data_IF_917737926410
#
_entry.id   IF_917737926410
#
_cell.length_a   1.000
_cell.length_b   1.000
_cell.length_c   1.000
_cell.angle_alpha   90.00
_cell.angle_beta   90.00
_cell.angle_gamma   90.00
#
_symmetry.space_group_name_H-M   'P 1'
#
loop_
_entity.id
_entity.type
_entity.pdbx_description
1 polymer ?
#
# COMPACT_ATOMS: atom_id res chain seq x y z
N UNK A 1 24.94 -29.64 26.05
CA UNK A 1 24.80 -28.26 24.64
C UNK A 1 23.85 -29.14 24.30
N UNK A 2 23.53 -29.80 23.06
CA UNK A 2 22.79 -30.53 21.99
C UNK A 2 21.10 -30.92 22.82
N UNK A 3 21.17 -31.80 23.43
CA UNK A 3 20.03 -31.86 24.62
C UNK A 3 19.27 -30.49 25.12
N UNK A 4 20.29 -30.12 25.87
CA UNK A 4 19.99 -28.57 26.80
C UNK A 4 19.40 -27.36 25.49
N UNK A 5 20.29 -27.14 24.79
CA UNK A 5 19.19 -26.25 23.12
C UNK A 5 17.97 -27.03 22.89
N UNK A 6 17.78 -28.89 22.42
CA UNK A 6 16.93 -29.14 22.02
C UNK A 6 15.59 -28.69 23.17
N UNK A 7 15.92 -28.50 24.52
CA UNK A 7 15.03 -28.46 25.70
C UNK A 7 14.44 -26.83 25.65
N UNK A 8 15.53 -26.45 24.97
CA UNK A 8 15.29 -25.07 25.03
C UNK A 8 14.76 -24.61 23.95
N UNK A 9 14.59 -24.96 22.11
CA UNK A 9 13.67 -24.45 21.41
C UNK A 9 12.19 -24.93 22.01
N UNK A 10 12.43 -26.02 22.20
CA UNK A 10 10.81 -26.54 22.56
C UNK A 10 10.05 -25.79 23.79
N UNK A 11 11.20 -24.41 24.63
CA UNK A 11 10.27 -23.62 25.09
C UNK A 11 10.32 -22.13 23.93
N UNK A 12 10.74 -21.73 23.72
CA UNK A 12 10.82 -20.86 22.40
C UNK A 12 9.39 -20.84 21.91
N UNK A 13 8.58 -19.89 21.98
CA UNK A 13 7.44 -19.58 21.72
C UNK A 13 7.02 -18.43 20.97
N UNK A 14 8.17 -17.98 19.93
CA UNK A 14 8.18 -16.07 19.79
C UNK A 14 6.72 -15.96 19.23
N UNK A 15 5.79 -14.65 19.49
CA UNK A 15 4.86 -14.36 19.32
C UNK A 15 4.46 -13.19 18.49
N UNK A 16 4.74 -12.81 17.27
CA UNK A 16 4.35 -11.66 16.64
C UNK A 16 3.42 -10.98 16.86
N UNK A 17 3.58 -9.41 17.39
CA UNK A 17 2.16 -8.96 17.35
C UNK A 17 2.17 -8.33 15.87
N UNK A 18 0.70 -8.19 15.36
CA UNK A 18 0.29 -7.23 14.48
C UNK A 18 1.36 -6.12 13.89
N UNK A 19 1.80 -5.75 12.81
CA UNK A 19 3.08 -4.72 12.62
C UNK A 19 1.99 -3.67 12.13
N UNK A 20 2.93 -2.70 12.59
CA UNK A 20 2.83 -1.63 12.42
C UNK A 20 3.70 -0.29 11.46
N UNK A 21 2.87 0.45 10.68
CA UNK A 21 3.58 1.47 9.73
C UNK A 21 3.87 2.73 10.62
N UNK A 22 5.22 3.22 10.17
CA UNK A 22 5.23 4.36 10.48
C UNK A 22 6.08 5.23 8.87
N UNK A 23 6.43 6.01 9.16
CA UNK A 23 7.88 7.13 8.21
C UNK A 23 8.19 7.38 8.55
N UNK A 24 9.41 7.09 8.30
CA UNK A 24 10.99 7.92 8.34
C UNK A 24 11.65 8.51 6.89
N UNK A 25 12.08 9.80 7.59
CA UNK A 25 12.68 10.05 5.92
C UNK A 25 12.12 9.96 4.86
N UNK A 26 10.64 10.12 4.67
CA UNK A 26 10.26 9.72 3.51
C UNK A 26 10.25 7.99 3.38
N UNK A 27 10.48 7.19 3.78
CA UNK A 27 10.30 5.74 3.84
C UNK A 27 9.53 5.30 4.47
N UNK A 28 8.79 4.25 3.85
CA UNK A 28 8.12 3.44 4.83
C UNK A 28 8.85 2.55 5.85
N UNK A 29 8.45 2.25 6.64
CA UNK A 29 8.98 1.55 8.09
C UNK A 29 7.81 0.56 8.53
N UNK A 30 8.66 -0.83 8.28
CA UNK A 30 7.55 -1.57 9.10
C UNK A 30 8.14 -2.01 10.67
N UNK A 31 7.14 -2.07 11.73
CA UNK A 31 8.32 -1.65 13.50
C UNK A 31 7.13 -3.51 13.29
N UNK A 32 8.27 -4.40 13.79
CA UNK A 32 7.70 -5.52 14.22
C UNK A 32 7.89 -5.52 15.86
N UNK A 33 7.09 -6.03 16.24
CA UNK A 33 7.27 -6.23 17.64
C UNK A 33 6.89 -7.85 18.46
N UNK A 34 7.24 -8.33 19.27
CA UNK A 34 7.00 -9.52 19.85
C UNK A 34 7.12 -10.01 21.56
N UNK A 35 6.52 -10.42 21.91
CA UNK A 35 6.35 -10.52 23.32
C UNK A 35 7.13 -11.58 24.33
N UNK A 36 7.84 -12.23 23.58
CA UNK A 36 8.92 -13.37 24.19
C UNK A 36 10.19 -12.90 24.36
N UNK A 37 10.93 -13.42 25.40
CA UNK A 37 12.24 -12.65 25.52
C UNK A 37 13.27 -13.49 25.73
N UNK A 38 13.54 -13.90 24.43
CA UNK A 38 14.34 -15.22 24.68
C UNK A 38 15.95 -15.17 25.55
N UNK A 39 16.47 -14.20 25.35
CA UNK A 39 17.58 -14.22 26.55
C UNK A 39 16.85 -14.20 27.62
N UNK A 40 16.10 -14.39 28.37
CA UNK A 40 15.67 -15.40 29.60
C UNK A 40 15.68 -16.55 29.86
N UNK A 41 15.34 -17.22 28.28
CA UNK A 41 15.81 -18.65 28.37
C UNK A 41 16.91 -19.51 27.97
N UNK A 42 18.06 -18.08 27.57
CA UNK A 42 18.99 -18.76 26.31
C UNK A 42 20.17 -17.97 26.73
N UNK A 43 21.32 -18.25 27.09
CA UNK A 43 22.21 -17.16 27.05
C UNK A 43 23.38 -17.37 26.34
N UNK A 44 23.42 -17.73 25.74
CA UNK A 44 24.11 -18.16 24.58
C UNK A 44 24.18 -17.21 23.32
N UNK A 45 24.74 -17.17 22.39
CA UNK A 45 24.63 -16.46 21.01
C UNK A 45 23.72 -16.71 20.16
N UNK A 46 22.40 -15.87 20.21
CA UNK A 46 21.55 -16.31 19.32
C UNK A 46 21.16 -14.38 18.68
N UNK A 47 20.39 -15.11 17.01
CA UNK A 47 20.00 -14.25 16.12
C UNK A 47 18.55 -14.68 15.91
N UNK A 48 17.67 -13.33 15.57
CA UNK A 48 16.25 -12.98 15.04
C UNK A 48 16.38 -13.34 13.59
N UNK A 49 15.94 -14.39 13.02
CA UNK A 49 15.83 -14.20 11.25
C UNK A 49 14.26 -13.84 11.33
N UNK A 50 14.14 -12.86 10.70
CA UNK A 50 12.77 -12.37 9.71
C UNK A 50 12.63 -12.82 8.68
N UNK A 51 11.67 -12.89 7.94
CA UNK A 51 11.40 -13.72 6.64
C UNK A 51 9.69 -13.04 6.21
N UNK A 52 9.88 -12.29 4.56
CA UNK A 52 8.68 -11.85 4.44
C UNK A 52 8.52 -12.84 2.77
N UNK A 53 7.21 -12.83 3.25
CA UNK A 53 6.65 -13.28 1.52
C UNK A 53 5.62 -11.86 0.94
N UNK A 54 5.71 -11.74 -0.25
CA UNK A 54 5.18 -10.86 -0.57
C UNK A 54 4.09 -11.62 -1.53
N UNK A 55 2.70 -11.15 -1.19
CA UNK A 55 1.80 -11.78 -1.82
C UNK A 55 1.08 -11.42 -2.74
N UNK A 56 1.19 -12.09 -4.49
CA UNK A 56 0.31 -12.09 -5.70
C UNK A 56 -1.03 -11.78 -5.49
N UNK A 57 -1.23 -10.13 -6.32
CA UNK A 57 -3.19 -10.23 -5.87
C UNK A 57 -3.97 -10.92 -6.81
N UNK A 58 -3.23 -11.97 -7.45
CA UNK A 58 -4.28 -12.66 -7.90
C UNK A 58 -4.77 -14.08 -6.96
N UNK A 59 -3.97 -14.04 -5.52
CA UNK A 59 -4.46 -15.29 -4.94
C UNK A 59 -5.68 -15.21 -3.69
N UNK A 60 -5.95 -13.71 -3.56
CA UNK A 60 -7.12 -13.60 -2.78
C UNK A 60 -8.65 -13.86 -3.47
N UNK A 61 -8.70 -14.64 -4.53
CA UNK A 61 -9.61 -14.89 -4.95
C UNK A 61 -9.50 -16.60 -4.42
N UNK A 62 -9.71 -16.92 -3.30
CA UNK A 62 -10.18 -18.50 -2.88
C UNK A 62 -10.54 -18.56 -1.92
N UNK A 63 -11.66 -18.31 -1.36
CA UNK A 63 -12.38 -18.90 -0.22
C UNK A 63 -14.05 -18.85 -0.69
N UNK A 64 -14.59 -19.23 -1.43
CA UNK A 64 -16.13 -19.02 -1.73
C UNK A 64 -16.36 -19.99 -3.19
N UNK A 65 -16.29 -20.83 -3.51
CA UNK A 65 -16.82 -21.33 -4.61
C UNK A 65 -16.35 -22.99 -5.12
N UNK A 66 -16.80 -24.36 -4.32
CA UNK A 66 -16.81 -25.11 -5.20
C UNK A 66 -18.16 -24.94 -5.57
N UNK A 67 -18.23 -25.29 -7.14
CA UNK A 67 -18.27 -26.36 -8.05
C UNK A 67 -18.34 -26.09 -9.74
N UNK A 68 -18.22 -27.21 -10.11
CA UNK A 68 -18.08 -27.59 -11.66
C UNK A 68 -17.53 -26.71 -12.11
N UNK A 69 -16.45 -28.08 -13.42
CA UNK A 69 -15.61 -28.21 -14.81
C UNK A 69 -16.30 -27.50 -15.56
N UNK A 70 -15.77 -27.02 -16.80
CA UNK A 70 -15.38 -27.43 -18.08
C UNK A 70 -14.96 -26.61 -18.80
N UNK A 71 -14.26 -26.91 -19.60
CA UNK A 71 -13.89 -25.96 -20.88
C UNK A 71 -12.00 -25.70 -21.42
N UNK A 72 -11.82 -26.32 -21.36
CA UNK A 72 -10.55 -26.23 -23.09
C UNK A 72 -10.41 -25.11 -23.39
N UNK A 73 -8.87 -24.21 -23.45
CA UNK A 73 -8.11 -24.18 -24.78
C UNK A 73 -6.87 -23.56 -24.36
N UNK A 74 -6.06 -23.74 -25.26
CA UNK A 74 -4.65 -23.04 -25.22
C UNK A 74 -4.59 -21.88 -26.00
N UNK A 75 -4.06 -21.02 -25.38
CA UNK A 75 -2.89 -20.36 -26.47
C UNK A 75 -1.80 -19.48 -25.14
N UNK A 76 -0.51 -19.74 -25.46
CA UNK A 76 0.92 -18.38 -25.72
C UNK A 76 1.24 -17.79 -24.74
N UNK A 77 2.41 -18.18 -24.31
CA UNK A 77 3.42 -17.24 -23.25
C UNK A 77 4.05 -15.97 -24.22
N UNK A 78 3.63 -15.15 -23.71
CA UNK A 78 4.69 -14.21 -24.00
C UNK A 78 5.91 -13.76 -22.80
N UNK A 79 7.35 -13.82 -22.98
CA UNK A 79 8.19 -13.34 -21.43
C UNK A 79 8.36 -11.83 -21.40
N UNK A 80 7.70 -11.70 -20.45
CA UNK A 80 8.18 -10.47 -20.03
C UNK A 80 9.57 -10.15 -19.01
N UNK A 81 10.22 -9.30 -19.44
CA UNK A 81 11.64 -8.57 -19.04
C UNK A 81 11.47 -8.81 -17.21
N UNK A 82 12.33 -9.28 -16.64
CA UNK A 82 12.22 -9.74 -14.96
C UNK A 82 13.34 -8.43 -14.58
N UNK A 83 12.86 -7.57 -14.07
CA UNK A 83 13.18 -6.38 -12.83
C UNK A 83 13.69 -7.06 -12.15
N UNK A 84 14.89 -6.97 -12.15
CA UNK A 84 15.83 -7.77 -10.82
C UNK A 84 15.76 -7.45 -9.83
N UNK A 85 15.26 -6.30 -9.38
CA UNK A 85 15.47 -5.93 -7.77
C UNK A 85 13.95 -5.71 -7.19
N UNK A 86 12.99 -6.60 -7.40
CA UNK A 86 12.11 -7.18 -7.14
C UNK A 86 11.54 -9.22 -6.40
N UNK A 87 11.87 -8.84 -4.94
CA UNK A 87 11.16 -9.84 -4.65
C UNK A 87 10.39 -11.23 -5.04
N UNK A 88 10.76 -12.33 -5.37
CA UNK A 88 10.09 -12.99 -5.69
C UNK A 88 8.62 -13.62 -5.39
N UNK A 89 7.76 -13.31 -5.95
CA UNK A 89 5.99 -13.30 -5.48
C UNK A 89 6.05 -14.81 -4.68
N UNK A 90 5.13 -14.71 -3.79
CA UNK A 90 4.86 -16.00 -2.97
C UNK A 90 6.03 -16.74 -2.62
N UNK A 91 7.19 -16.01 -2.58
CA UNK A 91 8.25 -17.07 -1.75
C UNK A 91 8.97 -16.21 -0.57
N UNK A 92 9.22 -17.14 0.66
CA UNK A 92 9.85 -16.33 1.98
C UNK A 92 11.31 -15.91 1.43
N UNK A 93 11.28 -14.70 1.35
CA UNK A 93 12.50 -14.24 1.75
C UNK A 93 13.16 -13.48 2.91
N UNK A 94 14.49 -13.90 3.82
CA UNK A 94 15.08 -13.31 4.60
C UNK A 94 15.62 -11.79 4.56
N UNK A 95 14.70 -11.32 5.60
CA UNK A 95 14.73 -9.49 4.58
C UNK A 95 15.67 -8.91 5.85
N UNK A 96 16.11 -9.51 7.26
CA UNK A 96 16.63 -8.87 8.26
C UNK A 96 17.33 -10.33 9.23
N UNK A 97 18.48 -9.74 9.90
CA UNK A 97 18.64 -10.60 11.05
C UNK A 97 19.28 -9.50 12.26
N UNK A 98 18.51 -9.82 13.43
CA UNK A 98 18.63 -9.26 14.66
C UNK A 98 19.60 -9.87 15.81
N UNK A 99 20.09 -9.47 16.44
CA UNK A 99 20.63 -9.30 17.63
C UNK A 99 20.22 -9.06 18.53
N UNK A 100 19.52 -9.53 19.32
CA UNK A 100 18.69 -8.83 20.49
C UNK A 100 19.20 -8.13 21.50
N UNK A 101 20.91 -8.70 21.71
CA UNK A 101 21.53 -8.49 22.99
C UNK A 101 22.24 -6.81 22.42
N UNK A 102 22.27 -6.70 21.38
CA UNK A 102 22.68 -4.97 21.34
C UNK A 102 21.89 -3.93 21.49
N UNK A 103 20.42 -4.74 21.18
CA UNK A 103 19.93 -3.28 21.19
C UNK A 103 18.60 -3.12 22.68
N UNK A 104 19.00 -2.32 23.22
CA UNK A 104 18.52 -1.87 24.63
C UNK A 104 16.89 -2.22 24.56
N UNK A 105 16.10 -2.04 23.56
CA UNK A 105 14.56 -1.92 23.17
C UNK A 105 14.34 -3.83 22.68
N UNK A 106 14.75 -4.67 23.32
CA UNK A 106 15.18 -5.90 22.94
C UNK A 106 13.20 -6.91 22.65
N UNK A 107 12.27 -6.13 21.82
CA UNK A 107 11.22 -6.46 21.61
C UNK A 107 10.43 -5.80 20.37
N UNK A 108 11.36 -5.22 19.74
CA UNK A 108 11.27 -4.74 18.72
C UNK A 108 11.99 -4.57 17.62
N UNK A 109 11.93 -4.13 16.20
CA UNK A 109 12.77 -4.15 14.96
C UNK A 109 11.76 -3.13 13.72
N UNK A 110 12.81 -2.35 13.39
CA UNK A 110 11.63 -1.67 12.24
C UNK A 110 12.85 -2.45 11.01
N UNK A 111 11.92 -2.79 10.19
CA UNK A 111 12.43 -3.36 8.57
C UNK A 111 12.49 -2.09 8.01
N UNK A 112 14.02 -1.40 7.45
CA UNK A 112 14.14 -0.58 6.68
C UNK A 112 14.44 -1.06 5.09
N UNK A 113 13.44 -1.25 4.39
CA UNK A 113 13.91 -1.65 3.08
C UNK A 113 12.53 -1.42 2.21
N UNK A 114 12.77 -1.23 0.61
CA UNK A 114 11.89 -0.92 -0.22
C UNK A 114 10.68 -1.81 -0.55
N UNK A 115 9.80 -1.58 -0.29
CA UNK A 115 8.43 -2.54 -0.01
C UNK A 115 7.46 -2.47 -1.57
N UNK A 116 7.58 -3.32 -2.21
CA UNK A 116 6.43 -3.71 -2.92
C UNK A 116 4.99 -3.81 -2.63
N UNK A 117 4.15 -2.58 -3.19
CA UNK A 117 2.90 -2.51 -3.18
C UNK A 117 1.99 -3.77 -2.92
N UNK A 118 1.11 -4.09 -1.68
CA UNK A 118 0.35 -4.96 -1.65
C UNK A 118 0.22 -5.67 -0.48
N UNK A 119 0.04 -6.72 -0.47
CA UNK A 119 -0.52 -8.02 1.23
C UNK A 119 1.60 -8.72 1.24
N UNK A 120 1.58 -8.49 2.37
CA UNK A 120 2.55 -8.90 2.59
C UNK A 120 2.18 -10.00 4.52
N UNK A 121 3.41 -11.22 4.13
CA UNK A 121 3.53 -11.77 5.36
C UNK A 121 4.33 -12.09 5.81
N UNK A 122 4.49 -11.89 7.07
CA UNK A 122 5.91 -11.85 7.57
C UNK A 122 6.00 -12.55 8.76
N UNK A 123 7.04 -13.40 9.20
CA UNK A 123 7.25 -14.62 10.08
C UNK A 123 8.83 -14.34 10.65
N UNK A 124 8.91 -15.16 11.89
CA UNK A 124 10.25 -14.47 12.60
C UNK A 124 10.78 -15.89 13.38
N UNK A 125 12.00 -16.13 13.48
CA UNK A 125 12.37 -16.92 14.09
C UNK A 125 13.75 -16.94 15.12
N UNK A 126 13.90 -18.02 15.87
CA UNK A 126 15.36 -17.50 16.31
C UNK A 126 16.60 -19.07 15.52
N UNK A 127 17.41 -18.23 15.41
CA UNK A 127 18.69 -19.05 14.81
C UNK A 127 19.65 -19.10 16.33
N UNK A 128 19.80 -20.27 16.78
CA UNK A 128 21.21 -20.43 17.89
C UNK A 128 22.28 -21.28 17.04
N UNK A 129 23.56 -20.38 17.49
CA UNK A 129 24.69 -21.26 17.51
C UNK A 129 25.60 -21.43 16.02
N UNK A 130 25.73 -19.75 15.39
CA UNK A 130 25.89 -19.54 14.22
C UNK A 130 24.78 -20.45 13.03
N UNK A 131 23.58 -20.22 13.35
CA UNK A 131 22.82 -21.24 12.43
C UNK A 131 22.41 -22.56 12.52
N UNK A 132 23.38 -23.26 13.51
CA UNK A 132 22.91 -24.92 13.50
C UNK A 132 21.82 -25.03 13.47
N UNK A 133 21.14 -24.28 14.89
CA UNK A 133 19.70 -24.89 15.30
C UNK A 133 19.08 -23.90 15.38
N UNK A 134 17.55 -23.88 14.91
CA UNK A 134 16.82 -22.97 14.92
C UNK A 134 15.27 -23.51 15.46
N UNK A 135 14.58 -22.25 16.24
CA UNK A 135 13.48 -22.29 16.47
C UNK A 135 12.55 -22.77 15.28
N UNK A 136 11.33 -23.06 16.02
CA UNK A 136 10.15 -22.97 14.89
C UNK A 136 9.83 -21.35 15.13
N UNK A 137 8.97 -21.25 14.14
CA UNK A 137 8.50 -19.80 13.44
C UNK A 137 7.21 -19.71 14.36
N UNK A 138 7.20 -18.24 14.29
CA UNK A 138 6.27 -17.66 15.41
C UNK A 138 4.72 -17.59 14.18
N UNK A 139 3.71 -17.65 14.82
CA UNK A 139 2.79 -16.89 14.50
C UNK A 139 3.12 -16.35 12.62
N UNK A 140 2.07 -16.40 12.03
CA UNK A 140 2.30 -15.64 10.52
C UNK A 140 1.70 -14.09 10.92
N UNK A 141 2.07 -12.89 10.42
CA UNK A 141 1.19 -11.81 10.46
C UNK A 141 1.03 -11.13 9.35
N UNK A 142 0.51 -10.41 9.04
CA UNK A 142 -0.24 -9.79 7.93
C UNK A 142 -0.04 -8.40 7.84
N UNK A 143 0.78 -7.75 6.76
CA UNK A 143 0.84 -6.52 6.54
C UNK A 143 0.67 -6.01 5.41
N UNK A 144 -0.43 -4.88 4.94
CA UNK A 144 -0.37 -3.92 3.62
C UNK A 144 0.45 -2.90 3.35
N UNK A 145 1.47 -2.73 2.54
CA UNK A 145 2.31 -1.61 2.71
C UNK A 145 0.98 -0.98 1.16
N UNK A 146 0.71 0.42 1.56
CA UNK A 146 -0.17 0.98 0.49
C UNK A 146 0.49 1.29 -0.56
N UNK A 147 -0.63 1.33 -1.32
CA UNK A 147 -0.24 1.70 -2.73
C UNK A 147 0.71 3.11 -2.66
N UNK A 148 1.95 2.90 -3.44
CA UNK A 148 3.03 4.05 -3.47
C UNK A 148 2.28 5.48 -4.79
N UNK A 149 1.03 6.42 -3.74
CA UNK A 149 1.21 7.69 -4.67
C UNK A 149 2.69 8.33 -4.83
N UNK A 150 3.07 8.19 -6.01
CA UNK A 150 4.10 9.59 -6.36
C UNK A 150 3.57 10.45 -6.50
N UNK A 151 3.85 11.46 -5.13
CA UNK A 151 3.10 12.94 -4.74
C UNK A 151 4.27 13.52 -3.87
N UNK A 152 4.70 14.92 -4.15
CA UNK A 152 5.42 15.84 -3.61
C UNK A 152 4.56 16.50 -2.69
N UNK A 153 3.35 16.05 -2.64
CA UNK A 153 2.23 17.25 -1.88
C UNK A 153 1.94 16.69 -0.77
N UNK A 154 1.45 15.10 -0.63
CA UNK A 154 0.87 14.32 0.37
C UNK A 154 1.76 13.59 1.45
N UNK A 155 1.39 14.09 2.61
CA UNK A 155 2.66 13.11 3.89
C UNK A 155 1.74 11.74 3.22
N UNK A 156 2.47 10.93 4.58
CA UNK A 156 1.82 9.30 4.11
C UNK A 156 0.43 9.26 4.92
N UNK A 157 0.38 9.61 5.52
CA UNK A 157 -0.91 9.56 6.74
C UNK A 157 -2.49 10.01 5.32
N UNK A 158 -1.94 11.41 4.50
CA UNK A 158 -3.00 11.74 3.93
C UNK A 158 -2.53 10.83 2.54
N UNK A 159 -1.89 10.13 1.57
CA UNK A 159 -1.77 9.05 0.93
C UNK A 159 -2.66 7.90 1.63
N UNK A 160 -2.42 7.26 2.43
CA UNK A 160 -3.66 6.46 3.43
C UNK A 160 -4.57 6.76 3.62
N UNK A 161 -5.08 7.81 3.97
CA UNK A 161 -6.37 8.40 3.82
C UNK A 161 -7.16 8.65 2.56
N UNK A 162 -6.47 8.79 1.28
CA UNK A 162 -6.66 8.96 0.29
C UNK A 162 -7.21 7.49 -0.35
N UNK A 163 -6.50 6.94 -0.24
CA UNK A 163 -6.34 5.08 -0.63
C UNK A 163 -7.26 4.67 -0.19
N UNK A 164 -8.17 4.68 0.92
CA UNK A 164 -9.23 4.52 2.03
C UNK A 164 -10.50 4.85 0.99
N UNK A 165 -10.20 6.03 0.77
CA UNK A 165 -11.61 6.29 -0.01
C UNK A 165 -11.88 6.05 -1.46
N UNK A 166 -10.76 5.85 -2.21
CA UNK A 166 -10.88 5.38 -3.38
C UNK A 166 -11.45 4.02 -4.10
N UNK A 167 -12.23 3.39 -4.66
CA UNK A 167 -12.86 2.61 -5.54
C UNK A 167 -11.67 1.93 -6.04
N UNK A 168 -10.79 1.07 -5.03
CA UNK A 168 -9.91 0.10 -5.60
C UNK A 168 -10.24 -1.22 -5.82
N UNK A 169 -10.16 -1.51 -6.75
CA UNK A 169 -9.99 -3.51 -7.08
C UNK A 169 -8.83 -3.63 -6.12
N UNK A 170 -8.65 -4.54 -6.01
CA UNK A 170 -7.47 -5.64 -5.72
C UNK A 170 -6.89 -5.59 -6.75
N UNK A 171 -5.44 -5.33 -7.28
CA UNK A 171 -5.09 -5.54 -8.45
C UNK A 171 -4.81 -4.05 -8.74
N UNK A 172 -5.57 -2.76 -8.78
CA UNK A 172 -4.91 -2.00 -9.01
C UNK A 172 -3.81 -1.00 -8.81
N UNK A 173 -3.30 -0.40 -9.82
CA UNK A 173 -2.11 0.67 -9.49
C UNK A 173 -2.83 2.18 -9.77
N UNK A 174 -2.01 3.17 -9.55
CA UNK A 174 -2.14 4.26 -9.33
C UNK A 174 -0.82 4.79 -10.02
N UNK A 175 -1.28 5.12 -11.07
CA UNK A 175 -0.02 6.39 -12.18
C UNK A 175 -0.23 7.71 -12.01
N UNK A 176 1.01 8.32 -11.78
CA UNK A 176 0.90 9.58 -12.34
C UNK A 176 1.01 10.02 -13.45
N UNK A 177 0.00 10.83 -14.07
CA UNK A 177 -0.86 11.32 -15.17
C UNK A 177 0.02 12.54 -15.11
N UNK A 178 -0.25 13.37 -14.46
CA UNK A 178 0.07 14.74 -14.71
C UNK A 178 0.56 15.36 -13.11
N UNK A 179 1.50 16.33 -12.89
CA UNK A 179 2.32 17.00 -12.60
C UNK A 179 2.20 18.45 -12.39
N UNK A 180 1.28 20.14 -11.99
CA UNK A 180 1.80 20.96 -12.45
C UNK A 180 3.34 21.78 -12.72
N UNK A 181 3.93 21.12 -11.60
CA UNK A 181 5.21 21.42 -11.45
C UNK A 181 6.00 20.67 -12.62
N UNK A 182 5.80 19.14 -13.28
CA UNK A 182 7.00 19.39 -14.03
C UNK A 182 5.99 19.30 -15.70
N UNK A 183 4.65 19.57 -15.57
CA UNK A 183 4.43 19.37 -16.87
C UNK A 183 3.52 20.65 -17.12
N UNK A 184 3.65 21.73 -16.16
CA UNK A 184 2.85 23.47 -16.35
C UNK A 184 1.42 23.31 -15.57
N UNK A 185 1.36 24.57 -15.82
CA UNK A 185 0.20 24.63 -14.56
C UNK A 185 -1.08 24.95 -15.85
N UNK A 186 -1.32 25.01 -17.21
CA UNK A 186 -1.75 25.08 -18.59
C UNK A 186 -3.04 23.86 -18.18
N UNK A 187 -4.40 24.32 -18.95
CA UNK A 187 -5.09 23.58 -19.00
C UNK A 187 -4.73 22.40 -20.35
N UNK A 188 -4.11 22.72 -21.20
CA UNK A 188 -3.71 22.07 -22.66
C UNK A 188 -2.65 20.94 -21.76
N UNK A 189 -1.98 21.29 -21.06
CA UNK A 189 -0.88 19.93 -20.39
C UNK A 189 -1.83 19.43 -19.53
N UNK A 190 -2.73 19.52 -18.96
CA UNK A 190 -3.95 18.69 -17.89
C UNK A 190 -4.61 17.69 -19.22
N UNK A 191 -4.94 18.20 -20.10
CA UNK A 191 -5.48 17.74 -21.13
C UNK A 191 -4.78 16.47 -22.21
N UNK A 192 -3.78 16.73 -22.27
CA UNK A 192 -2.91 16.23 -23.08
C UNK A 192 -2.32 15.10 -22.02
N UNK A 193 -2.08 15.04 -20.98
CA UNK A 193 -1.71 13.98 -20.24
C UNK A 193 -3.07 13.18 -19.74
N UNK A 194 -4.15 13.74 -19.47
CA UNK A 194 -5.36 12.85 -18.34
C UNK A 194 -6.00 12.58 -19.51
N UNK A 195 -6.44 13.05 -20.63
CA UNK A 195 -7.32 12.96 -21.68
C UNK A 195 -7.59 10.87 -22.32
N UNK A 196 -8.74 10.43 -22.32
CA UNK A 196 -9.15 8.80 -22.07
C UNK A 196 -7.83 7.91 -21.32
N UNK A 197 -7.89 8.70 -20.13
CA UNK A 197 -7.29 7.77 -19.62
C UNK A 197 -7.27 6.83 -18.54
N UNK A 198 -8.88 6.86 -18.63
CA UNK A 198 -9.98 5.97 -17.45
C UNK A 198 -10.71 6.98 -16.31
N UNK A 199 -10.71 6.27 -15.27
CA UNK A 199 -10.37 7.07 -14.18
C UNK A 199 -9.61 7.33 -13.75
N UNK A 200 -9.61 8.73 -12.80
CA UNK A 200 -8.97 9.60 -12.33
C UNK A 200 -9.13 10.25 -10.89
N UNK A 201 -7.76 10.44 -10.02
CA UNK A 201 -7.97 11.57 -9.23
C UNK A 201 -6.99 12.57 -9.28
N UNK A 202 -7.42 13.77 -8.75
CA UNK A 202 -6.78 14.87 -8.92
C UNK A 202 -6.57 15.36 -7.40
N UNK A 203 -5.30 15.80 -6.98
CA UNK A 203 -5.01 15.92 -6.16
C UNK A 203 -4.54 17.68 -6.12
N UNK A 204 -4.76 18.72 -5.27
CA UNK A 204 -4.23 20.44 -5.39
C UNK A 204 -4.25 20.60 -4.21
N UNK A 205 -3.00 21.04 -3.69
CA UNK A 205 -2.08 21.68 -2.64
C UNK A 205 -2.29 23.26 -3.18
N UNK A 206 -3.28 23.75 -2.07
CA UNK A 206 -3.48 25.66 -2.42
C UNK A 206 -2.52 26.10 -1.56
N UNK A 207 -1.77 27.37 -2.31
CA UNK A 207 -1.34 28.59 -1.08
C UNK A 207 -1.20 28.78 0.42
N UNK A 208 -2.39 27.93 0.98
CA UNK A 208 -2.72 28.26 2.15
C UNK A 208 -2.75 27.13 3.14
N UNK A 209 -1.80 25.92 2.03
CA UNK A 209 -1.26 24.58 2.63
C UNK A 209 -2.91 23.54 2.90
N UNK A 210 -3.50 23.84 2.19
CA UNK A 210 -5.07 23.12 1.82
C UNK A 210 -4.57 22.06 0.99
N UNK A 211 -4.90 20.97 1.32
CA UNK A 211 -5.06 19.68 -0.04
C UNK A 211 -6.18 19.07 0.26
N UNK A 212 -7.21 19.64 -0.91
CA UNK A 212 -8.21 18.73 -1.46
C UNK A 212 -7.83 18.44 -3.01
N UNK A 213 -8.88 17.33 -3.32
CA UNK A 213 -9.28 16.99 -4.57
C UNK A 213 -10.40 16.39 -5.08
N UNK A 214 -10.55 15.70 -6.00
CA UNK A 214 -11.97 14.86 -6.78
C UNK A 214 -11.56 13.56 -7.43
N UNK A 215 -12.53 12.78 -7.69
CA UNK A 215 -12.37 11.39 -7.93
C UNK A 215 -13.34 11.32 -9.16
N UNK A 216 -13.25 10.71 -10.20
CA UNK A 216 -14.78 10.66 -11.27
C UNK A 216 -14.04 9.34 -11.99
N UNK A 217 -14.84 8.56 -12.05
CA UNK A 217 -14.63 7.01 -12.87
C UNK A 217 -14.79 7.75 -14.63
N UNK A 218 -15.02 8.92 -14.83
CA UNK A 218 -15.72 9.20 -16.51
C UNK A 218 -14.23 9.57 -16.87
N UNK A 219 -13.64 9.21 -18.28
CA UNK A 219 -12.37 9.43 -19.07
C UNK A 219 -13.01 10.92 -18.96
N UNK A 220 -11.63 11.83 -18.75
CA UNK A 220 -11.95 13.34 -19.66
C UNK A 220 -12.15 13.16 -21.13
N UNK A 221 -12.30 14.14 -21.54
CA UNK A 221 -12.39 13.78 -23.11
C UNK A 221 -12.32 15.62 -23.88
N UNK A 222 -12.44 16.58 -23.49
CA UNK A 222 -12.26 17.81 -23.75
C UNK A 222 -14.02 18.17 -24.52
N UNK A 223 -14.88 17.72 -23.76
CA UNK A 223 -16.10 17.18 -24.56
C UNK A 223 -16.98 18.61 -24.59
N UNK A 224 -16.44 19.61 -23.70
CA UNK A 224 -17.25 20.52 -23.68
C UNK A 224 -19.10 20.92 -23.01
N UNK A 225 -18.87 19.57 -22.11
CA UNK A 225 -20.52 19.41 -21.52
C UNK A 225 -20.07 18.53 -20.09
N UNK A 226 -21.00 19.04 -19.14
CA UNK A 226 -21.07 18.06 -18.19
C UNK A 226 -21.77 16.56 -18.37
N UNK A 227 -20.99 15.48 -17.09
CA UNK A 227 -20.92 14.05 -17.25
C UNK A 227 -21.77 13.61 -16.06
N UNK A 228 -22.02 12.13 -16.74
CA UNK A 228 -22.60 11.90 -15.37
C UNK A 228 -21.92 11.09 -15.02
N UNK A 229 -21.68 10.99 -13.05
CA UNK A 229 -20.90 10.23 -12.72
C UNK A 229 -21.04 10.15 -11.07
N UNK A 230 -22.16 8.93 -11.19
CA UNK A 230 -22.42 9.22 -9.54
C UNK A 230 -21.31 8.54 -8.58
N UNK A 231 -20.33 7.76 -8.77
CA UNK A 231 -19.41 7.44 -8.62
C UNK A 231 -18.61 8.86 -7.90
N UNK A 232 -18.66 9.68 -8.49
CA UNK A 232 -17.47 10.68 -8.39
C UNK A 232 -17.25 11.19 -6.98
N UNK A 233 -16.49 11.84 -6.22
CA UNK A 233 -16.46 12.36 -4.96
C UNK A 233 -15.62 13.26 -5.00
N UNK A 234 -15.64 14.79 -3.76
CA UNK A 234 -14.89 15.45 -3.47
C UNK A 234 -13.82 14.63 -2.27
N UNK A 235 -13.16 15.29 -2.29
CA UNK A 235 -11.74 14.83 -0.75
C UNK A 235 -11.27 16.17 -0.23
N UNK A 236 -11.49 16.13 1.24
CA UNK A 236 -10.34 17.09 2.02
C UNK A 236 -9.54 16.13 2.52
N UNK A 237 -7.93 16.58 2.52
CA UNK A 237 -7.25 15.89 2.94
C UNK A 237 -6.20 16.39 4.48
N UNK A 238 -6.00 17.41 4.03
CA UNK A 238 -5.19 19.12 4.84
C UNK A 238 -6.36 20.00 5.01
N UNK A 239 -6.61 20.64 5.91
CA UNK A 239 -7.48 21.85 6.30
C UNK A 239 -7.04 21.73 8.22
N UNK A 240 -6.60 23.51 8.23
CA UNK A 240 -6.18 23.61 9.77
C UNK A 240 -7.72 23.43 10.23
N UNK A 241 -7.37 22.77 11.36
CA UNK A 241 -8.64 21.99 12.33
C UNK A 241 -9.62 21.38 11.97
N UNK A 242 -9.19 20.68 10.76
CA UNK A 242 -10.22 19.88 9.98
C UNK A 242 -9.72 18.39 10.02
N UNK A 243 -9.94 17.01 9.96
CA UNK A 243 -9.88 15.66 9.86
C UNK A 243 -10.66 15.61 8.03
N UNK A 244 -9.56 14.64 7.28
CA UNK A 244 -10.59 13.95 6.46
C UNK A 244 -11.69 14.21 5.82
N UNK A 245 -12.11 14.56 4.70
CA UNK A 245 -13.77 14.26 4.58
C UNK A 245 -13.84 14.34 2.93
N UNK A 246 -15.12 13.49 2.95
CA UNK A 246 -15.43 13.12 1.73
C UNK A 246 -16.98 13.42 1.29
N UNK A 247 -17.16 14.13 0.17
CA UNK A 247 -18.72 14.42 -0.52
C UNK A 247 -18.43 13.59 -1.63
N UNK A 248 -19.67 12.54 -1.60
CA UNK A 248 -20.30 12.00 -2.58
C UNK A 248 -20.85 12.83 -3.62
N UNK A 249 -21.52 13.20 -4.85
CA UNK A 249 -22.57 13.71 -5.00
C UNK A 249 -23.53 13.79 -4.87
N UNK A 250 -24.45 14.76 -4.98
CA UNK A 250 -25.91 14.75 -3.73
C UNK A 250 -26.81 14.08 -5.25
N UNK A 251 -27.68 13.72 -4.77
CA UNK A 251 -28.56 12.21 -5.31
C UNK A 251 -29.56 13.49 -6.38
N UNK A 252 -29.75 13.30 -7.31
CA UNK A 252 -30.49 13.66 -8.70
C UNK A 252 -29.43 14.59 -9.37
N UNK A 253 -28.06 15.00 -8.80
CA UNK A 253 -27.44 15.70 -9.62
C UNK A 253 -26.13 14.94 -10.45
N UNK A 254 -25.99 13.67 -11.03
CA UNK A 254 -25.59 12.79 -10.98
C UNK A 254 -24.97 13.25 -12.68
N UNK A 255 -25.82 14.07 -13.37
CA UNK A 255 -25.34 14.45 -14.58
C UNK A 255 -24.40 15.43 -14.53
N UNK A 256 -24.51 15.94 -13.74
CA UNK A 256 -23.91 17.56 -13.53
C UNK A 256 -22.24 17.29 -12.67
N UNK A 257 -21.91 15.94 -12.99
CA UNK A 257 -20.65 15.56 -11.66
C UNK A 257 -19.50 15.74 -11.89
N UNK A 258 -19.38 15.94 -13.04
CA UNK A 258 -18.03 16.50 -14.02
C UNK A 258 -18.53 17.50 -15.02
N UNK A 259 -17.54 18.52 -15.44
CA UNK A 259 -17.59 19.78 -16.45
C UNK A 259 -16.70 18.96 -16.96
N UNK A 260 -16.46 18.15 -18.35
CA UNK A 260 -15.13 18.33 -19.07
C UNK A 260 -15.30 19.29 -20.61
N UNK A 261 -14.71 20.43 -19.40
CA UNK A 261 -13.82 21.64 -21.07
C UNK A 261 -12.80 21.58 -21.15
N UNK A 262 -12.26 21.66 -22.75
CA UNK A 262 -11.38 21.79 -23.03
C UNK A 262 -9.95 23.20 -22.85
N UNK A 263 -10.64 24.11 -22.15
CA UNK A 263 -9.98 25.63 -21.56
C UNK A 263 -10.24 25.30 -19.89
N UNK A 264 -10.61 24.31 -19.34
CA UNK A 264 -10.48 24.40 -17.87
C UNK A 264 -10.08 23.19 -17.15
N UNK A 265 -9.65 22.89 -16.25
CA UNK A 265 -9.17 22.33 -15.89
C UNK A 265 -9.81 21.10 -15.32
N UNK A 266 -9.39 19.90 -14.53
CA UNK A 266 -10.71 18.83 -13.80
C UNK A 266 -11.36 19.74 -13.25
N UNK A 267 -12.88 19.68 -13.83
CA UNK A 267 -13.74 19.92 -12.69
C UNK A 267 -14.76 19.35 -12.41
N UNK A 268 -15.25 19.75 -10.94
CA UNK A 268 -16.35 18.70 -10.35
C UNK A 268 -17.10 19.32 -10.23
N UNK A 269 -18.64 18.76 -10.19
CA UNK A 269 -19.78 20.35 -10.11
C UNK A 269 -20.16 20.96 -10.71
N UNK A 270 -21.19 21.55 -10.37
CA UNK A 270 -21.64 22.62 -11.16
C UNK A 270 -21.78 23.66 -10.25
N UNK A 271 -22.10 25.26 -10.39
CA UNK A 271 -22.32 26.34 -9.27
C UNK A 271 -23.77 26.46 -9.52
N UNK A 272 -24.42 25.94 -8.30
CA UNK A 272 -26.14 26.33 -7.97
C UNK A 272 -26.23 27.85 -7.38
N UNK A 273 -26.24 28.32 -8.15
CA UNK A 273 -27.01 30.30 -7.52
C UNK A 273 -28.49 29.47 -6.42
N UNK A 274 -27.85 29.55 -5.33
CA UNK A 274 -29.09 29.97 -4.11
C UNK A 274 -29.68 30.98 -4.17
#
# INVERSE_FOLDING_TARGET
LAVEIMQVIDKCNLKLDTPSLKENNNALVVCLKWSENVSKIWHGHFVLEVEVKTLHMKELKHDNESDQKNGSSEEKGEEKEEDKDLLPYNTWTKVCEVDPTTNTDAHSIELNQHWAIGWHEVRMRVAFYDKIFFSTYSNIQVFQVPLAIDSAILTLPEKLALLSQLPMKPGATLHLLFRATRDGFGTASFHNACNNKGPTVTIVQSNHNHVFGGFTTIPWRSSSSYLNDSQSFLVLLRAPNQSPQKWSVKTGSEGNAIYDHPSYGPTFGMLEKH
#
